data_IF_193378613757
#
_entry.id   IF_193378613757
#
_cell.length_a   1.000
_cell.length_b   1.000
_cell.length_c   1.000
_cell.angle_alpha   90.00
_cell.angle_beta   90.00
_cell.angle_gamma   90.00
#
_symmetry.space_group_name_H-M   'P 1'
#
loop_
_entity.id
_entity.type
_entity.pdbx_description
1 polymer ?
#
# COMPACT_ATOMS: atom_id res chain seq x y z
N UNK A 1 -18.50 -15.37 -6.88
CA UNK A 1 -18.52 -13.76 -6.93
C UNK A 1 -18.27 -13.16 -5.68
N UNK A 2 -16.78 -12.33 -5.59
CA UNK A 2 -16.95 -11.91 -4.21
C UNK A 2 -17.20 -10.43 -3.99
N UNK A 3 -18.55 -10.28 -3.29
CA UNK A 3 -18.85 -8.62 -3.41
C UNK A 3 -17.70 -8.49 -2.01
N UNK A 4 -17.76 -6.84 -2.72
CA UNK A 4 -16.77 -6.06 -1.90
C UNK A 4 -17.17 -5.85 -0.16
N UNK A 5 -16.49 -6.36 0.57
CA UNK A 5 -16.85 -5.77 1.87
C UNK A 5 -15.86 -4.51 2.48
N UNK A 6 -16.96 -3.62 2.78
CA UNK A 6 -16.21 -1.72 3.06
C UNK A 6 -15.67 -2.14 4.74
N UNK A 7 -14.53 -2.26 5.04
CA UNK A 7 -14.09 -2.41 6.75
C UNK A 7 -13.56 -0.60 7.01
N UNK A 8 -14.42 -0.22 8.09
CA UNK A 8 -13.86 0.97 8.78
C UNK A 8 -12.23 0.98 9.05
N UNK A 9 -11.37 1.77 9.03
CA UNK A 9 -9.91 2.18 9.44
C UNK A 9 -10.55 3.16 10.57
N UNK A 10 -9.31 2.67 11.47
CA UNK A 10 -9.44 3.88 12.79
C UNK A 10 -8.83 5.69 11.52
N UNK A 11 -8.83 6.60 12.68
CA UNK A 11 -7.79 7.32 12.13
C UNK A 11 -6.76 7.45 12.36
N UNK A 12 -5.74 8.19 11.33
CA UNK A 12 -4.22 8.20 10.94
C UNK A 12 -3.47 8.94 12.46
N UNK A 13 -4.52 9.97 13.22
CA UNK A 13 -4.40 10.79 14.24
C UNK A 13 -4.53 9.69 15.54
N UNK A 14 -4.97 8.93 15.56
CA UNK A 14 -5.31 8.04 16.74
C UNK A 14 -4.12 7.65 17.07
N UNK A 15 -3.33 7.21 15.97
CA UNK A 15 -2.38 6.15 15.94
C UNK A 15 -0.85 6.99 15.96
N UNK A 16 -1.39 8.31 15.87
CA UNK A 16 0.09 9.11 15.36
C UNK A 16 0.97 9.60 16.56
N UNK A 17 -0.11 10.15 17.47
CA UNK A 17 0.77 10.32 18.94
C UNK A 17 1.16 9.10 19.80
N UNK A 18 0.40 7.83 19.62
CA UNK A 18 0.97 6.75 20.15
C UNK A 18 2.57 6.83 19.78
N UNK A 19 2.42 6.26 18.36
CA UNK A 19 3.70 6.00 17.96
C UNK A 19 4.79 7.11 18.12
N UNK A 20 4.69 8.50 18.23
CA UNK A 20 5.22 9.48 19.05
C UNK A 20 5.55 9.04 20.11
N UNK A 21 5.03 8.78 21.39
CA UNK A 21 5.45 8.30 22.47
C UNK A 21 6.23 6.76 22.73
N UNK A 22 5.55 5.77 22.25
CA UNK A 22 6.69 5.16 21.50
C UNK A 22 7.86 5.29 21.09
N UNK A 23 8.17 6.09 20.71
CA UNK A 23 9.36 6.53 19.73
C UNK A 23 10.19 7.15 21.04
N UNK A 24 9.43 7.88 22.13
CA UNK A 24 10.36 8.84 22.87
C UNK A 24 10.59 8.25 23.99
N UNK A 25 9.51 7.45 24.21
CA UNK A 25 9.93 6.28 25.13
C UNK A 25 10.97 5.12 25.07
N UNK A 26 10.92 4.48 24.03
CA UNK A 26 11.91 3.84 23.48
C UNK A 26 13.62 4.38 23.69
N UNK A 27 13.64 5.84 23.23
CA UNK A 27 14.82 6.10 23.49
C UNK A 27 15.50 6.70 24.56
N UNK A 28 14.37 7.36 25.26
CA UNK A 28 14.73 7.49 26.82
C UNK A 28 14.86 6.50 27.72
N UNK A 29 14.19 5.42 27.40
CA UNK A 29 15.09 3.99 28.12
C UNK A 29 15.84 3.41 27.67
N UNK A 30 16.39 3.55 26.41
CA UNK A 30 17.37 2.91 25.57
C UNK A 30 18.95 4.12 26.70
N UNK A 31 18.59 5.61 26.34
CA UNK A 31 19.48 6.19 27.23
C UNK A 31 19.78 5.69 28.57
N UNK A 32 18.56 5.85 29.13
CA UNK A 32 18.36 5.64 30.55
C UNK A 32 19.38 4.43 31.32
N UNK A 33 18.79 3.31 30.46
CA UNK A 33 19.31 1.90 30.26
C UNK A 33 21.33 2.16 30.47
N UNK A 34 21.26 2.99 29.46
CA UNK A 34 22.87 3.05 29.73
C UNK A 34 23.29 3.92 30.31
N UNK A 35 22.94 5.10 30.60
CA UNK A 35 23.52 5.64 32.17
C UNK A 35 23.14 4.51 33.29
N UNK A 36 22.03 4.03 33.47
CA UNK A 36 22.21 3.16 34.75
C UNK A 36 23.78 2.17 34.50
N UNK A 37 23.75 1.74 33.37
CA UNK A 37 25.25 0.96 33.31
C UNK A 37 26.38 1.68 33.64
N UNK A 38 26.68 2.89 33.80
CA UNK A 38 27.51 3.35 33.51
C UNK A 38 27.87 3.70 35.31
N UNK A 39 26.71 3.76 35.82
CA UNK A 39 26.91 4.02 37.54
C UNK A 39 27.64 2.85 38.07
N UNK A 40 28.19 3.62 39.35
CA UNK A 40 29.07 2.27 40.52
C UNK A 40 28.08 1.34 41.10
N UNK A 41 26.76 1.90 41.26
CA UNK A 41 26.00 1.07 42.45
C UNK A 41 24.61 0.48 41.45
N UNK A 42 25.18 -0.19 39.83
CA UNK A 42 24.03 -0.55 38.98
C UNK A 42 23.96 -2.18 38.97
N UNK A 43 22.84 -2.82 39.69
CA UNK A 43 22.49 -3.68 39.48
C UNK A 43 22.35 -4.41 37.74
N UNK A 44 23.55 -4.79 36.89
CA UNK A 44 23.84 -4.86 36.19
C UNK A 44 22.87 -5.48 34.76
N UNK A 45 21.98 -6.05 35.70
CA UNK A 45 20.40 -7.13 35.16
C UNK A 45 19.60 -6.03 35.01
N UNK A 46 19.52 -4.83 35.63
CA UNK A 46 18.46 -3.86 35.41
C UNK A 46 18.78 -3.00 33.94
N UNK A 47 19.85 -2.82 33.87
CA UNK A 47 20.24 -1.67 32.98
C UNK A 47 20.21 -2.71 31.92
N UNK A 48 20.25 -4.07 31.77
CA UNK A 48 20.34 -4.51 30.34
C UNK A 48 18.57 -4.81 30.01
N UNK A 49 17.84 -5.03 31.02
CA UNK A 49 16.52 -5.18 30.46
C UNK A 49 16.08 -4.22 30.33
N UNK A 50 16.80 -2.39 30.78
CA UNK A 50 16.08 -1.42 30.45
C UNK A 50 16.59 -1.26 28.91
N UNK A 51 16.98 -1.33 28.44
CA UNK A 51 18.25 -1.50 27.14
C UNK A 51 17.00 -1.99 26.05
N UNK A 52 16.99 -3.64 26.43
CA UNK A 52 16.08 -4.40 26.06
C UNK A 52 14.88 -4.33 25.19
N UNK A 53 14.25 -3.49 26.62
CA UNK A 53 12.80 -2.87 26.73
C UNK A 53 12.95 -1.85 25.58
N UNK A 54 13.75 -1.32 25.83
CA UNK A 54 13.75 0.21 24.75
C UNK A 54 13.82 -0.09 23.46
N UNK A 55 14.82 -0.76 23.16
CA UNK A 55 14.87 -1.84 21.54
C UNK A 55 13.63 -2.21 20.72
N UNK A 56 13.03 -2.87 21.57
CA UNK A 56 12.00 -3.69 21.52
C UNK A 56 10.61 -2.28 20.78
N UNK A 57 10.45 -1.74 22.06
CA UNK A 57 9.39 -0.22 21.88
C UNK A 57 10.02 0.29 20.57
N UNK A 58 11.10 0.75 20.62
CA UNK A 58 11.78 1.16 19.17
C UNK A 58 11.35 0.46 18.02
N UNK A 59 11.68 -1.32 17.58
CA UNK A 59 11.13 -1.63 16.46
C UNK A 59 9.92 -2.28 16.59
N UNK A 60 8.80 -2.13 17.83
CA UNK A 60 7.44 -2.09 17.67
C UNK A 60 7.11 -0.58 16.90
N UNK A 61 7.75 0.24 17.20
CA UNK A 61 7.02 2.12 16.68
C UNK A 61 7.54 2.09 14.84
N UNK A 62 8.81 1.32 14.89
CA UNK A 62 9.21 1.38 13.76
C UNK A 62 8.22 -0.02 12.53
N UNK A 63 7.87 -0.88 12.92
CA UNK A 63 6.69 -1.82 12.61
C UNK A 63 5.30 -1.32 12.83
N UNK A 64 5.08 -0.39 13.26
CA UNK A 64 4.05 0.68 13.20
C UNK A 64 3.57 1.59 12.06
N UNK A 65 4.78 1.84 11.85
CA UNK A 65 4.87 3.20 10.63
C UNK A 65 4.82 2.80 9.03
N UNK A 66 4.74 2.14 8.28
CA UNK A 66 4.11 1.67 7.40
C UNK A 66 2.77 1.38 7.47
N UNK A 67 2.40 1.19 8.35
CA UNK A 67 -0.04 1.60 8.73
C UNK A 67 -0.65 2.32 8.20
N UNK A 68 0.44 3.62 7.87
CA UNK A 68 -0.38 5.68 8.09
C UNK A 68 -0.15 5.17 6.64
N UNK A 69 -1.30 5.57 6.04
CA UNK A 69 -1.66 6.45 4.90
C UNK A 69 -2.88 7.28 4.41
N UNK A 70 -2.50 8.05 3.69
CA UNK A 70 -3.33 8.88 3.14
C UNK A 70 -4.63 8.53 1.64
N UNK A 71 -6.23 8.86 2.13
CA UNK A 71 -6.97 8.63 0.94
C UNK A 71 -8.15 9.86 0.45
N UNK A 72 -7.53 9.62 -1.15
CA UNK A 72 -8.10 11.09 -0.88
C UNK A 72 -10.15 11.01 -1.52
N UNK A 73 -10.76 11.92 -1.40
CA UNK A 73 -12.07 12.39 -2.29
C UNK A 73 -12.37 10.53 -3.20
N UNK A 74 -13.27 10.07 -3.20
CA UNK A 74 -13.24 9.20 -4.60
C UNK A 74 -11.95 8.66 -5.02
N UNK A 75 -11.27 7.68 -3.64
CA UNK A 75 -10.35 6.89 -3.59
C UNK A 75 -10.71 5.64 -2.49
N UNK A 76 -10.49 4.24 -3.40
CA UNK A 76 -11.17 3.59 -2.20
C UNK A 76 -9.71 2.62 -2.10
N UNK A 77 -8.85 2.22 -1.18
CA UNK A 77 -8.08 1.00 -1.01
C UNK A 77 -8.67 -0.56 -0.43
N UNK A 78 -7.90 -1.24 -1.10
CA UNK A 78 -8.43 -2.95 -0.73
C UNK A 78 -7.20 -3.33 -0.54
N UNK A 79 -7.73 -3.87 1.12
CA UNK A 79 -6.70 -4.28 2.29
C UNK A 79 -6.60 -5.74 2.08
N UNK A 80 -5.62 -6.38 1.72
CA UNK A 80 -5.15 -7.52 1.65
C UNK A 80 -3.77 -7.95 2.68
N UNK A 81 -4.19 -9.35 3.13
CA UNK A 81 -3.74 -9.73 4.25
C UNK A 81 -3.04 -11.19 4.16
N UNK A 82 -1.77 -11.16 3.83
CA UNK A 82 -1.06 -12.36 3.37
C UNK A 82 -1.56 -13.16 2.01
N UNK A 83 -1.70 -11.81 0.96
CA UNK A 83 -2.60 -12.38 -0.13
C UNK A 83 -4.18 -13.20 0.06
N UNK A 84 -4.62 -12.96 0.82
CA UNK A 84 -6.16 -13.05 1.37
C UNK A 84 -6.46 -11.57 1.42
N UNK A 85 -7.79 -11.48 0.86
CA UNK A 85 -8.72 -10.50 0.51
C UNK A 85 -9.27 -10.01 1.60
N UNK A 86 -9.46 -8.68 2.80
CA UNK A 86 -9.85 -8.79 4.31
C UNK A 86 -10.64 -7.87 4.04
N UNK A 87 -10.84 -6.93 2.85
CA UNK A 87 -12.08 -5.88 2.79
C UNK A 87 -11.15 -4.61 2.15
N UNK A 88 -12.11 -3.43 1.85
CA UNK A 88 -11.69 -2.32 1.04
C UNK A 88 -12.46 -1.24 1.83
N UNK A 89 -11.22 0.02 2.55
CA UNK A 89 -11.51 0.92 3.05
C UNK A 89 -11.67 2.42 2.14
N UNK A 90 -12.80 2.90 2.28
CA UNK A 90 -13.47 4.83 1.43
C UNK A 90 -13.23 5.38 2.28
N UNK A 91 -13.40 4.99 3.39
CA UNK A 91 -12.41 6.52 4.10
C UNK A 91 -12.19 7.33 3.73
N UNK A 92 -12.17 8.97 4.07
CA UNK A 92 -11.39 10.02 3.60
C UNK A 92 -10.43 9.98 4.79
N UNK A 93 -9.00 10.84 4.34
CA UNK A 93 -8.35 11.48 5.25
C UNK A 93 -7.31 10.65 5.85
N UNK A 94 -6.39 11.16 6.80
CA UNK A 94 -5.09 10.14 6.93
C UNK A 94 -5.25 9.00 8.17
N UNK A 95 -5.22 7.82 7.78
CA UNK A 95 -5.68 6.94 8.75
C UNK A 95 -4.67 5.99 8.61
N UNK A 96 -4.73 4.93 9.87
CA UNK A 96 -3.89 3.94 9.70
C UNK A 96 -4.69 2.35 9.37
N UNK A 97 -3.79 1.57 8.93
CA UNK A 97 -4.57 0.24 9.24
C UNK A 97 -3.32 -0.49 9.08
N UNK A 98 -3.68 -2.06 9.72
CA UNK A 98 -2.65 -3.30 9.69
C UNK A 98 -1.06 -2.90 9.07
N UNK A 99 -0.07 -2.65 9.37
CA UNK A 99 1.23 -2.49 8.88
C UNK A 99 1.41 -4.06 7.88
N UNK A 100 0.73 -5.37 7.93
CA UNK A 100 1.06 -6.36 7.01
C UNK A 100 -0.10 -6.18 6.21
N UNK A 101 -0.90 -5.03 5.77
CA UNK A 101 -1.59 -5.06 4.88
C UNK A 101 -0.69 -4.80 3.79
N UNK A 102 -0.89 -6.04 2.38
CA UNK A 102 -0.02 -5.66 1.17
C UNK A 102 -0.09 -4.28 0.61
N UNK A 103 1.57 -3.51 0.86
CA UNK A 103 1.37 -2.32 0.24
C UNK A 103 1.65 -2.11 -1.27
N UNK A 104 1.18 -3.44 -2.22
CA UNK A 104 0.98 -3.77 -3.75
C UNK A 104 2.08 -4.80 -3.90
N UNK A 105 2.51 -6.06 -3.67
CA UNK A 105 3.23 -7.28 -3.71
C UNK A 105 3.08 -7.69 -4.90
N UNK A 106 1.76 -7.43 -6.37
CA UNK A 106 1.95 -7.54 -7.38
C UNK A 106 2.43 -7.36 -8.19
N UNK A 107 3.25 -5.92 -7.90
CA UNK A 107 4.06 -5.38 -8.60
C UNK A 107 5.53 -6.03 -8.98
N UNK A 108 6.00 -6.26 -7.48
CA UNK A 108 7.53 -7.25 -7.76
C UNK A 108 7.24 -8.44 -8.52
N UNK A 109 5.86 -9.44 -8.37
CA UNK A 109 5.97 -10.44 -9.02
C UNK A 109 5.89 -9.97 -10.80
N UNK A 110 4.84 -9.32 -10.76
CA UNK A 110 5.03 -8.81 -12.19
C UNK A 110 6.46 -8.10 -12.71
N UNK A 111 7.30 -7.09 -11.74
CA UNK A 111 8.91 -7.05 -12.31
C UNK A 111 9.57 -7.93 -12.39
N UNK A 112 9.14 -9.35 -11.34
CA UNK A 112 10.50 -10.29 -11.97
C UNK A 112 10.01 -11.03 -13.26
N UNK A 113 9.01 -11.33 -13.47
CA UNK A 113 7.87 -11.65 -14.72
C UNK A 113 8.59 -11.13 -15.84
N UNK A 114 8.83 -9.63 -15.84
CA UNK A 114 8.99 -8.97 -16.35
C UNK A 114 10.31 -8.62 -16.97
N UNK A 115 11.48 -9.11 -15.76
CA UNK A 115 12.50 -9.12 -15.88
C UNK A 115 13.04 -10.40 -16.26
N UNK A 116 12.83 -11.65 -15.96
CA UNK A 116 13.14 -12.46 -16.54
C UNK A 116 12.50 -12.65 -17.64
N UNK A 117 11.62 -12.02 -18.69
CA UNK A 117 11.34 -12.15 -20.05
C UNK A 117 12.17 -11.03 -20.48
N UNK A 118 13.30 -9.85 -20.13
CA UNK A 118 14.20 -9.12 -20.49
C UNK A 118 15.31 -9.69 -21.17
N UNK A 119 15.71 -10.96 -20.63
CA UNK A 119 17.11 -11.54 -20.49
C UNK A 119 18.05 -10.90 -19.26
N UNK A 120 19.44 -11.35 -20.29
CA UNK A 120 20.77 -10.67 -19.63
C UNK A 120 20.98 -9.30 -19.81
N UNK A 121 20.76 -8.50 -20.68
CA UNK A 121 20.56 -7.31 -21.11
C UNK A 121 20.19 -6.45 -20.39
N UNK A 122 21.56 -5.54 -20.00
CA UNK A 122 21.10 -4.57 -18.98
C UNK A 122 19.91 -3.36 -18.90
N UNK A 123 20.24 -2.98 -20.87
CA UNK A 123 19.84 -1.82 -21.12
C UNK A 123 18.01 -1.95 -20.60
N UNK A 124 17.71 -3.53 -21.36
CA UNK A 124 15.97 -3.82 -21.38
C UNK A 124 15.71 -4.44 -19.73
N UNK A 125 16.53 -4.61 -18.72
CA UNK A 125 16.38 -4.39 -17.59
C UNK A 125 15.70 -3.05 -16.64
N UNK A 126 16.99 -2.30 -17.07
CA UNK A 126 16.46 -0.83 -16.60
C UNK A 126 14.61 -0.31 -17.02
N UNK A 127 14.93 -0.62 -18.45
CA UNK A 127 13.86 -0.19 -19.27
C UNK A 127 12.11 -0.71 -19.27
N UNK A 128 12.55 -1.84 -18.65
CA UNK A 128 11.42 -2.91 -18.30
C UNK A 128 10.77 -2.41 -16.51
N UNK A 129 11.92 -1.99 -15.55
CA UNK A 129 11.92 -1.49 -14.54
C UNK A 129 10.85 -0.23 -14.51
N UNK A 130 11.51 0.86 -15.69
CA UNK A 130 11.11 1.81 -15.66
C UNK A 130 9.36 2.05 -16.04
N UNK A 131 8.68 0.91 -16.92
CA UNK A 131 7.71 0.50 -17.39
C UNK A 131 6.52 0.52 -16.36
N UNK A 132 7.63 -0.13 -15.37
CA UNK A 132 5.98 -0.52 -14.27
C UNK A 132 5.33 0.21 -13.63
N UNK A 133 4.26 0.97 -13.94
CA UNK A 133 3.62 2.43 -13.22
C UNK A 133 3.39 2.40 -12.15
N UNK A 134 4.05 3.24 -11.25
CA UNK A 134 4.08 3.56 -9.52
C UNK A 134 2.16 3.14 -9.03
N UNK A 135 1.54 3.24 -9.74
CA UNK A 135 0.13 3.01 -9.49
C UNK A 135 -0.66 1.85 -9.36
N UNK A 136 0.10 0.63 -10.01
CA UNK A 136 -0.05 -0.63 -9.68
C UNK A 136 0.43 -1.03 -8.51
N UNK A 137 1.38 -0.16 -7.76
CA UNK A 137 2.23 -0.95 -6.64
C UNK A 137 1.23 -0.11 -5.41
N UNK A 138 -0.06 0.03 -5.54
CA UNK A 138 -0.71 0.79 -4.53
C UNK A 138 -2.30 -0.24 -4.39
N UNK A 139 -2.60 -0.94 -4.09
CA UNK A 139 -3.85 -1.46 -3.83
C UNK A 139 -5.03 -0.38 -4.19
N UNK A 140 -5.05 0.59 -4.81
CA UNK A 140 -5.93 1.92 -4.48
C UNK A 140 -6.52 1.97 -6.12
N UNK A 141 -7.87 2.08 -5.74
CA UNK A 141 -9.09 2.15 -7.11
C UNK A 141 -9.81 3.66 -6.90
N UNK A 142 -9.70 4.45 -8.25
CA UNK A 142 -9.88 5.57 -8.17
C UNK A 142 -11.23 5.34 -8.24
N UNK A 143 -12.73 5.87 -7.67
CA UNK A 143 -14.12 6.18 -7.86
C UNK A 143 -14.48 6.76 -9.11
N UNK A 144 -13.54 7.18 -9.12
CA UNK A 144 -14.27 8.53 -10.11
C UNK A 144 -15.00 8.01 -11.56
N UNK A 145 -15.52 8.73 -12.13
CA UNK A 145 -16.15 8.56 -13.42
C UNK A 145 -14.81 8.90 -14.25
N UNK A 146 -14.69 7.48 -15.35
CA UNK A 146 -13.57 7.77 -16.66
C UNK A 146 -14.05 7.91 -18.07
N UNK A 147 -13.91 8.78 -18.92
CA UNK A 147 -14.03 8.49 -19.73
C UNK A 147 -13.15 7.71 -21.26
N UNK A 148 -13.70 6.63 -21.55
CA UNK A 148 -13.05 5.78 -22.73
C UNK A 148 -13.19 6.49 -23.74
N UNK A 149 -12.47 6.92 -24.74
CA UNK A 149 -12.61 7.49 -26.15
C UNK A 149 -12.28 5.96 -26.85
N UNK A 150 -13.32 5.70 -27.57
CA UNK A 150 -12.60 4.32 -28.79
C UNK A 150 -12.11 4.92 -30.16
N UNK A 151 -10.81 4.73 -30.71
CA UNK A 151 -10.66 5.15 -31.96
C UNK A 151 -11.70 4.87 -32.67
N UNK A 152 -11.66 5.83 -34.26
CA UNK A 152 -12.09 5.39 -35.41
C UNK A 152 -11.87 4.14 -35.97
N UNK A 153 -12.97 3.19 -35.83
CA UNK A 153 -13.00 2.41 -36.95
C UNK A 153 -13.48 1.93 -37.86
N UNK A 154 -13.21 1.82 -39.31
CA UNK A 154 -13.77 0.96 -40.15
C UNK A 154 -14.66 0.05 -40.27
N UNK A 155 -15.50 -0.04 -40.31
CA UNK A 155 -16.53 -1.60 -40.21
C UNK A 155 -17.43 -1.57 -41.26
N UNK A 156 -17.94 -2.91 -42.01
CA UNK A 156 -18.86 -2.84 -42.64
C UNK A 156 -20.45 -2.68 -42.08
N UNK A 157 -21.21 -1.99 -42.46
CA UNK A 157 -22.67 -2.28 -41.96
C UNK A 157 -23.33 -3.97 -42.85
N UNK A 158 -24.52 -3.78 -42.42
CA UNK A 158 -25.07 -5.27 -42.90
C UNK A 158 -24.82 -5.65 -44.38
N UNK A 159 -25.33 -4.09 -45.15
CA UNK A 159 -24.75 -3.70 -46.61
C UNK A 159 -23.89 -3.88 -47.59
N UNK A 160 -23.28 -4.36 -46.54
CA UNK A 160 -21.49 -4.36 -47.02
C UNK A 160 -20.65 -2.85 -47.42
N UNK A 161 -21.23 -1.72 -47.17
CA UNK A 161 -20.86 -0.11 -46.71
C UNK A 161 -19.93 0.00 -45.89
N UNK A 162 -19.18 0.60 -45.99
CA UNK A 162 -17.74 0.63 -45.26
C UNK A 162 -18.55 1.98 -44.29
N UNK A 163 -18.44 1.96 -43.13
CA UNK A 163 -19.10 3.17 -42.58
C UNK A 163 -17.68 3.52 -41.24
N UNK A 164 -17.66 5.00 -40.80
CA UNK A 164 -16.57 4.95 -39.73
C UNK A 164 -17.07 4.96 -38.25
N UNK A 165 -16.73 4.37 -37.00
CA UNK A 165 -18.12 4.31 -36.29
C UNK A 165 -16.75 4.96 -35.01
N UNK A 166 -17.30 5.75 -34.00
CA UNK A 166 -16.29 5.84 -32.58
C UNK A 166 -17.41 6.42 -31.85
N UNK A 167 -16.92 5.60 -30.43
CA UNK A 167 -17.94 5.52 -29.20
C UNK A 167 -16.93 6.41 -28.29
N UNK A 168 -18.12 6.87 -27.16
CA UNK A 168 -17.35 7.10 -26.07
C UNK A 168 -18.21 6.75 -24.94
N UNK A 169 -17.17 5.80 -24.14
CA UNK A 169 -17.69 4.99 -22.93
C UNK A 169 -17.19 5.56 -21.31
N UNK A 170 -18.31 6.32 -20.38
CA UNK A 170 -18.08 6.79 -19.51
C UNK A 170 -18.22 5.42 -18.58
N UNK A 171 -17.04 5.01 -18.00
CA UNK A 171 -17.35 4.30 -16.53
C UNK A 171 -17.16 4.78 -15.64
N UNK A 172 -17.76 3.90 -14.32
CA UNK A 172 -16.92 4.08 -13.12
C UNK A 172 -16.74 2.76 -12.08
N UNK A 173 -15.93 2.44 -11.45
CA UNK A 173 -15.85 1.10 -10.52
C UNK A 173 -16.83 1.04 -9.34
N UNK A 174 -17.52 0.31 -9.10
CA UNK A 174 -18.82 -0.04 -8.14
C UNK A 174 -18.20 -0.87 -7.06
N UNK A 175 -17.44 -1.98 -7.54
CA UNK A 175 -16.95 -2.77 -7.00
C UNK A 175 -15.77 -3.09 -7.05
N UNK A 176 -14.66 -2.71 -6.18
CA UNK A 176 -13.44 -2.51 -6.04
C UNK A 176 -12.74 -3.60 -5.80
N UNK A 177 -13.14 -4.61 -4.87
CA UNK A 177 -12.58 -5.98 -5.15
C UNK A 177 -12.51 -6.99 -6.85
N UNK A 178 -13.61 -6.93 -7.10
CA UNK A 178 -13.88 -7.30 -8.29
C UNK A 178 -12.54 -6.33 -9.68
N UNK A 179 -12.75 -4.84 -9.23
CA UNK A 179 -11.80 -4.02 -10.52
C UNK A 179 -10.34 -4.25 -10.17
N UNK A 180 -10.03 -5.09 -9.16
CA UNK A 180 -8.37 -5.91 -8.98
C UNK A 180 -8.14 -7.18 -8.83
N UNK A 181 -9.22 -8.25 -9.12
CA UNK A 181 -8.97 -9.40 -8.88
C UNK A 181 -9.65 -10.28 -10.10
N UNK A 182 -10.45 -9.43 -10.61
CA UNK A 182 -11.18 -10.09 -12.14
C UNK A 182 -10.74 -9.31 -13.34
#
# INVERSE_FOLDING_TARGET
MSKENSVSTPSGWLFLPQVAILLIAGTALAVWGVVQAAGADAAVTGAIVLIVVGILLLAGAVVLMPGFFTLQPNEARVLILFGNYKGTTRQIGFRWANPFYSNGSSSQALAARLAQQAGSDAKKQQQAQKAIPKSARRYRVSLRARTLMVDKLKVNDKQGNPVEIAAVVVWRVLDTAQAVFD
#
